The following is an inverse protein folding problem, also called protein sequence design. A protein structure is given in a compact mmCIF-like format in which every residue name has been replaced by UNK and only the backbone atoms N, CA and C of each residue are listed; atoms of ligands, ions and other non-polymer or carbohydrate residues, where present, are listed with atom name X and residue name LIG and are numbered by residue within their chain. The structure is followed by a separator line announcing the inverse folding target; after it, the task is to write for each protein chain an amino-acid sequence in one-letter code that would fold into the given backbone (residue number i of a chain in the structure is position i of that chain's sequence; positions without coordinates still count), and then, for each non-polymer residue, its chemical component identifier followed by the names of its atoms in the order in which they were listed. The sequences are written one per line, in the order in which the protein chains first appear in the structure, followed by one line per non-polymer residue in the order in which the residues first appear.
data_IF_535487290497
#
_entry.id   IF_535487290497
#
_cell.length_a   1.000
_cell.length_b   1.000
_cell.length_c   1.000
_cell.angle_alpha   90.00
_cell.angle_beta   90.00
_cell.angle_gamma   90.00
#
_symmetry.space_group_name_H-M   'P 1'
#
loop_
_entity.id
_entity.type
_entity.pdbx_description
1 polymer ?
#
# COMPACT_ATOMS: atom_id res chain seq x y z
N UNK A 1 9.71 21.60 0.37
CA UNK A 1 8.96 20.52 -0.52
C UNK A 1 9.20 19.10 -0.06
N UNK A 2 10.58 18.66 -0.15
CA UNK A 2 11.01 16.93 0.12
C UNK A 2 10.93 16.58 1.47
N UNK A 3 10.59 17.28 2.58
CA UNK A 3 10.78 17.23 4.19
C UNK A 3 9.64 16.49 4.17
N UNK A 4 8.33 16.33 3.19
CA UNK A 4 7.00 15.64 3.95
C UNK A 4 6.74 14.17 2.96
N UNK A 5 7.97 13.48 2.44
CA UNK A 5 8.32 12.39 1.63
C UNK A 5 8.60 11.51 2.87
N UNK A 6 7.65 11.42 3.20
CA UNK A 6 7.97 9.97 5.01
C UNK A 6 8.05 8.70 4.00
N UNK A 7 8.79 8.75 3.54
CA UNK A 7 9.03 6.97 3.14
C UNK A 7 8.72 5.49 4.42
N UNK A 8 7.44 5.28 3.51
CA UNK A 8 6.75 4.10 4.51
C UNK A 8 6.29 4.89 5.86
N UNK A 9 4.90 5.47 5.61
CA UNK A 9 4.00 5.37 6.99
C UNK A 9 4.09 4.27 7.86
N UNK A 10 5.02 3.58 7.81
CA UNK A 10 5.58 2.77 8.83
C UNK A 10 5.58 3.29 10.28
N UNK A 11 4.65 2.77 11.12
CA UNK A 11 4.95 3.22 12.96
C UNK A 11 5.62 1.99 13.63
N UNK A 12 6.46 2.18 13.85
CA UNK A 12 7.28 1.24 15.16
C UNK A 12 6.20 1.13 16.29
N UNK A 13 5.73 -0.42 16.66
CA UNK A 13 4.80 -0.81 17.51
C UNK A 13 4.87 -2.33 17.64
N UNK A 14 4.77 -2.59 19.27
CA UNK A 14 4.91 -4.02 19.38
C UNK A 14 3.72 -4.48 20.00
N UNK A 15 2.71 -4.44 18.74
CA UNK A 15 1.18 -5.03 19.18
C UNK A 15 1.99 -6.96 18.24
N UNK A 16 0.74 -7.17 18.96
CA UNK A 16 0.40 -8.50 17.98
C UNK A 16 0.41 -8.55 16.59
N UNK A 17 -0.67 -7.40 15.99
CA UNK A 17 -0.11 -7.55 14.80
C UNK A 17 0.91 -6.94 14.21
N UNK A 18 1.97 -6.18 15.10
CA UNK A 18 2.72 -5.51 14.43
C UNK A 18 3.91 -7.36 14.01
N UNK A 19 4.23 -7.79 15.20
CA UNK A 19 5.03 -9.08 15.19
C UNK A 19 4.40 -10.09 14.13
N UNK A 20 3.56 -9.93 13.82
CA UNK A 20 3.16 -11.21 12.99
C UNK A 20 4.00 -10.97 11.33
N UNK A 21 4.20 -12.36 10.51
CA UNK A 21 5.10 -12.44 9.66
C UNK A 21 4.52 -11.53 8.22
N UNK A 22 5.84 -10.56 7.76
CA UNK A 22 5.08 -9.87 6.41
C UNK A 22 4.43 -10.73 5.44
N UNK A 23 4.71 -12.42 5.27
CA UNK A 23 3.98 -13.15 4.14
C UNK A 23 2.59 -13.27 4.79
N UNK A 24 2.15 -13.81 6.08
CA UNK A 24 0.95 -13.82 6.76
C UNK A 24 -0.26 -12.43 6.70
N UNK A 25 0.04 -11.54 6.55
CA UNK A 25 -0.26 -9.98 6.85
C UNK A 25 -0.27 -9.87 5.33
N UNK A 26 0.35 -10.00 4.48
CA UNK A 26 -0.01 -9.75 2.95
C UNK A 26 -1.08 -10.82 2.37
N UNK A 27 -1.07 -12.65 2.78
CA UNK A 27 -2.01 -12.96 2.76
C UNK A 27 -3.47 -12.72 2.79
N UNK A 28 -3.30 -12.10 4.61
CA UNK A 28 -4.98 -11.71 5.11
C UNK A 28 -5.69 -10.89 4.27
N UNK A 29 -4.25 -9.73 3.95
CA UNK A 29 -4.90 -8.57 3.18
C UNK A 29 -5.78 -9.04 1.79
N UNK A 30 -4.84 -10.09 0.88
CA UNK A 30 -5.61 -10.17 -0.48
C UNK A 30 -6.79 -11.13 0.27
N UNK A 31 -7.04 -11.75 1.15
CA UNK A 31 -8.19 -12.58 1.43
C UNK A 31 -9.12 -11.36 2.26
N UNK A 32 -8.53 -10.51 2.75
CA UNK A 32 -9.52 -9.21 3.15
C UNK A 32 -10.42 -8.87 2.29
N UNK A 33 -9.42 -8.19 0.79
CA UNK A 33 -10.17 -7.82 -0.51
C UNK A 33 -11.11 -8.62 -0.88
N UNK A 34 -10.93 -9.94 -1.18
CA UNK A 34 -11.50 -10.82 -1.71
C UNK A 34 -12.92 -11.00 -1.22
N UNK A 35 -13.29 -11.28 0.46
CA UNK A 35 -14.20 -11.08 1.09
C UNK A 35 -14.62 -10.07 0.92
N UNK A 36 -14.25 -8.53 0.98
CA UNK A 36 -14.60 -7.35 0.64
C UNK A 36 -15.42 -7.40 -0.44
N UNK A 37 -15.28 -8.06 -1.93
CA UNK A 37 -15.47 -7.72 -3.08
C UNK A 37 -16.43 -8.58 -3.27
N UNK A 38 -16.97 -10.05 -2.34
CA UNK A 38 -18.00 -10.48 -2.21
C UNK A 38 -19.12 -10.28 -1.39
N UNK A 39 -18.69 -9.59 -0.38
CA UNK A 39 -19.95 -9.00 0.78
C UNK A 39 -21.01 -7.65 -0.51
N UNK A 40 -22.23 -8.64 -0.14
CA UNK A 40 -23.43 -7.41 -0.85
C UNK A 40 -24.20 -7.62 0.31
N UNK A 41 -24.51 -7.98 1.41
CA UNK A 41 -25.73 -8.14 2.23
C UNK A 41 -25.19 -7.09 3.12
N UNK A 42 -25.86 -6.11 3.99
CA UNK A 42 -25.68 -5.97 5.29
C UNK A 42 -25.16 -6.65 6.16
N UNK A 43 -25.65 -7.34 6.47
CA UNK A 43 -24.80 -8.70 7.20
C UNK A 43 -23.35 -8.88 7.04
N UNK A 44 -23.08 -9.30 5.56
CA UNK A 44 -21.43 -9.42 5.30
C UNK A 44 -20.75 -8.07 5.36
N UNK A 45 -21.06 -6.86 5.02
CA UNK A 45 -20.42 -5.79 5.17
C UNK A 45 -19.99 -5.81 6.65
N UNK A 46 -21.30 -5.62 8.13
CA UNK A 46 -20.81 -5.78 9.71
C UNK A 46 -19.80 -6.61 9.91
N UNK A 47 -19.86 -7.97 9.06
CA UNK A 47 -18.57 -8.73 9.54
C UNK A 47 -17.85 -8.36 9.27
N UNK A 48 -17.39 -8.21 7.99
CA UNK A 48 -15.99 -7.30 7.31
C UNK A 48 -15.57 -6.34 8.19
N UNK A 49 -16.57 -5.32 8.62
CA UNK A 49 -16.18 -4.37 9.48
C UNK A 49 -15.61 -4.55 10.77
N UNK A 50 -16.50 -5.47 11.46
CA UNK A 50 -16.50 -5.99 12.73
C UNK A 50 -14.79 -6.48 12.83
N UNK A 51 -14.58 -7.47 12.08
CA UNK A 51 -12.87 -7.52 11.86
C UNK A 51 -12.33 -6.91 11.19
N UNK A 52 -12.10 -6.05 10.64
CA UNK A 52 -11.44 -4.62 10.28
C UNK A 52 -11.76 -3.96 11.90
N UNK A 53 -12.54 -3.53 12.49
CA UNK A 53 -12.44 -3.04 13.55
C UNK A 53 -11.52 -3.58 14.67
N UNK A 54 -11.66 -5.02 14.87
CA UNK A 54 -10.83 -5.42 15.84
C UNK A 54 -9.25 -5.28 15.60
N UNK A 55 -9.04 -5.70 14.15
CA UNK A 55 -7.29 -5.35 13.67
C UNK A 55 -7.14 -4.04 14.17
N UNK A 56 -8.12 -2.82 13.31
CA UNK A 56 -7.76 -1.42 14.20
C UNK A 56 -7.40 -1.67 15.62
N UNK A 57 -8.36 -1.98 16.51
CA UNK A 57 -7.76 -1.90 17.88
C UNK A 57 -6.61 -2.39 18.23
N UNK A 58 -6.71 -4.02 18.11
CA UNK A 58 -5.56 -5.18 18.25
C UNK A 58 -4.15 -3.99 17.55
N UNK A 59 -4.04 -3.21 16.51
CA UNK A 59 -2.41 -2.71 16.40
C UNK A 59 -2.42 -1.22 17.08
N UNK A 60 -3.35 -0.90 17.52
CA UNK A 60 -2.88 0.37 18.52
C UNK A 60 -2.75 1.62 17.60
N UNK A 61 -3.01 0.93 16.26
CA UNK A 61 -2.82 2.50 15.16
C UNK A 61 -3.77 3.41 15.43
N UNK A 62 -3.34 4.89 15.60
CA UNK A 62 -4.02 5.81 16.04
C UNK A 62 -4.87 5.98 14.63
N UNK A 63 -6.18 6.16 15.32
CA UNK A 63 -7.35 6.07 14.36
C UNK A 63 -7.05 7.56 13.26
N UNK A 64 -6.72 8.97 14.17
CA UNK A 64 -6.05 10.03 13.57
C UNK A 64 -4.95 9.86 12.02
N UNK A 65 -4.15 8.38 12.12
CA UNK A 65 -3.12 8.27 10.70
C UNK A 65 -4.33 7.63 9.84
N UNK A 66 -5.39 7.04 10.35
CA UNK A 66 -5.88 6.23 9.32
C UNK A 66 -7.34 7.19 8.47
N UNK A 67 -7.74 7.82 9.65
CA UNK A 67 -8.79 9.50 8.69
C UNK A 67 -7.65 9.91 8.16
N UNK A 68 -6.61 10.83 8.60
CA UNK A 68 -5.72 11.44 7.36
C UNK A 68 -5.79 10.75 6.28
N UNK A 69 -5.24 9.32 5.87
CA UNK A 69 -5.06 8.62 4.63
C UNK A 69 -6.61 8.85 3.75
N UNK A 70 -7.50 8.64 4.09
CA UNK A 70 -8.62 8.78 4.20
C UNK A 70 -9.01 10.57 3.13
N UNK A 71 -8.10 11.63 3.56
CA UNK A 71 -8.50 13.00 2.86
C UNK A 71 -8.41 13.22 1.15
N UNK A 72 -7.47 12.45 0.93
CA UNK A 72 -6.90 12.56 -0.82
C UNK A 72 -8.08 11.69 -1.49
N UNK A 73 -8.51 10.96 -1.26
CA UNK A 73 -9.60 10.14 -1.47
C UNK A 73 -11.30 10.42 -1.24
N UNK A 74 -11.70 11.34 -0.16
CA UNK A 74 -12.63 11.64 -0.17
C UNK A 74 -13.20 12.34 -1.38
N UNK A 75 -12.60 13.00 -2.65
CA UNK A 75 -13.58 13.36 -3.44
C UNK A 75 -13.45 12.53 -4.62
N UNK A 76 -13.30 11.40 -4.89
CA UNK A 76 -12.94 10.23 -5.51
C UNK A 76 -14.40 9.73 -4.90
N UNK A 77 -14.43 9.62 -3.27
CA UNK A 77 -15.54 8.71 -3.18
C UNK A 77 -16.98 9.74 -2.91
N UNK A 78 -16.92 10.76 -3.16
CA UNK A 78 -17.71 11.66 -2.88
C UNK A 78 -18.50 11.57 -4.43
N UNK A 79 -17.40 11.52 -5.92
CA UNK A 79 -17.62 11.61 -7.12
C UNK A 79 -18.56 9.72 -7.84
N UNK A 80 -17.82 9.47 -6.93
CA UNK A 80 -18.09 7.96 -7.21
C UNK A 80 -19.99 7.58 -5.83
N UNK A 81 -20.21 8.01 -5.21
CA UNK A 81 -21.38 8.00 -4.37
C UNK A 81 -22.49 8.87 -5.30
N UNK A 82 -21.99 10.04 -5.60
CA UNK A 82 -23.05 10.71 -6.92
C UNK A 82 -23.11 9.96 -7.98
N UNK A 83 -22.14 9.39 -8.76
CA UNK A 83 -22.15 9.10 -10.13
C UNK A 83 -23.16 7.58 -9.90
N UNK A 84 -23.15 7.30 -9.00
CA UNK A 84 -24.06 5.60 -8.61
C UNK A 84 -25.76 6.15 -7.72
N UNK A 85 -25.70 6.97 -7.35
CA UNK A 85 -27.19 7.57 -6.61
C UNK A 85 -27.71 8.29 -8.64
N UNK A 86 -27.03 8.61 -9.08
CA UNK A 86 -28.03 9.19 -10.22
C UNK A 86 -27.81 8.24 -11.44
N UNK A 87 -27.07 7.94 -11.92
CA UNK A 87 -27.14 6.46 -12.73
C UNK A 87 -27.42 5.23 -12.46
N UNK A 88 -27.38 4.80 -11.40
CA UNK A 88 -28.20 3.49 -11.27
C UNK A 88 -29.47 3.16 -10.82
N UNK A 89 -29.92 2.83 -12.40
CA UNK A 89 -31.53 2.28 -12.77
C UNK A 89 -32.45 1.74 -11.27
N UNK A 90 -33.22 1.95 -10.75
CA UNK A 90 -34.13 1.36 -9.74
C UNK A 90 -35.43 1.93 -9.83
N UNK A 91 -36.18 1.73 -8.69
CA UNK A 91 -37.74 2.28 -8.47
C UNK A 91 -37.36 3.77 -7.82
N UNK A 92 -37.74 4.78 -8.58
CA UNK A 92 -37.88 6.05 -8.63
C UNK A 92 -38.12 6.56 -6.59
N UNK A 93 -37.59 7.29 -5.50
CA UNK A 93 -38.19 7.03 -4.54
C UNK A 93 -39.45 8.20 -4.62
N UNK A 94 -39.15 9.17 -4.93
CA UNK A 94 -40.46 10.27 -5.48
C UNK A 94 -40.64 10.64 -6.95
N UNK A 95 -41.52 10.70 -7.33
CA UNK A 95 -42.39 11.32 -8.57
C UNK A 95 -42.21 13.35 -8.85
N UNK A 96 -41.09 13.68 -7.91
CA UNK A 96 -40.50 15.03 -8.33
C UNK A 96 -39.90 14.74 -9.30
N UNK A 97 -39.80 15.90 -10.44
CA UNK A 97 -38.87 15.96 -11.48
C UNK A 97 -37.36 15.77 -11.24
N UNK A 98 -36.93 16.35 -10.53
CA UNK A 98 -34.96 16.05 -9.77
C UNK A 98 -34.86 14.95 -8.89
N UNK A 99 -35.69 13.98 -8.31
CA UNK A 99 -35.99 13.18 -7.65
C UNK A 99 -36.44 11.89 -8.25
N UNK A 100 -36.52 12.10 -9.40
CA UNK A 100 -36.99 10.95 -10.50
C UNK A 100 -35.99 9.84 -10.98
N UNK A 101 -34.51 10.86 -10.80
CA UNK A 101 -33.27 10.04 -10.97
C UNK A 101 -32.72 9.01 -9.67
N UNK A 102 -33.06 9.71 -8.89
CA UNK A 102 -32.51 9.30 -7.29
C UNK A 102 -33.93 7.78 -6.73
N UNK A 103 -32.95 6.51 -6.97
CA UNK A 103 -33.80 5.32 -7.09
C UNK A 103 -32.97 4.71 -5.27
N UNK A 104 -33.78 3.73 -4.91
CA UNK A 104 -33.97 3.22 -3.79
C UNK A 104 -32.15 2.66 -3.88
N UNK A 105 -32.78 1.47 -5.22
CA UNK A 105 -31.39 0.83 -5.29
C UNK A 105 -30.33 1.33 -5.54
N UNK A 106 -30.15 2.51 -5.76
CA UNK A 106 -28.83 3.99 -6.29
C UNK A 106 -28.20 4.15 -5.19
N UNK A 107 -29.31 4.81 -4.20
CA UNK A 107 -28.81 4.86 -2.31
C UNK A 107 -28.03 3.64 -2.00
N UNK A 108 -28.85 2.76 -1.99
CA UNK A 108 -28.12 1.45 -1.53
C UNK A 108 -26.60 1.13 -1.63
N UNK A 109 -26.86 0.81 -3.38
CA UNK A 109 -25.61 0.77 -4.29
C UNK A 109 -24.79 1.77 -3.80
N UNK A 110 -24.89 2.97 -3.80
CA UNK A 110 -24.06 4.53 -3.13
C UNK A 110 -23.62 3.72 -1.82
N UNK A 111 -23.72 3.59 -1.45
CA UNK A 111 -23.71 3.75 0.19
C UNK A 111 -22.66 2.61 0.34
N UNK A 112 -23.05 1.64 0.02
CA UNK A 112 -22.53 0.02 -0.19
C UNK A 112 -20.87 0.49 -1.06
N UNK A 113 -20.94 1.08 -2.15
CA UNK A 113 -20.01 1.90 -2.79
C UNK A 113 -18.94 2.07 -2.24
N UNK A 114 -19.56 3.15 -1.05
CA UNK A 114 -18.98 4.22 -0.29
C UNK A 114 -18.05 3.44 0.89
N UNK A 115 -18.81 2.25 1.96
CA UNK A 115 -18.49 1.69 2.93
C UNK A 115 -17.18 1.03 1.86
N UNK A 116 -17.39 0.47 0.99
CA UNK A 116 -15.93 -0.65 0.54
C UNK A 116 -15.28 -0.21 0.60
N UNK A 117 -14.80 0.98 -0.23
CA UNK A 117 -13.95 1.95 -0.54
C UNK A 117 -12.98 2.43 0.69
N UNK A 118 -14.06 2.76 1.63
CA UNK A 118 -13.59 3.28 2.99
C UNK A 118 -12.78 1.88 3.50
N UNK A 119 -13.23 0.90 3.67
CA UNK A 119 -13.11 -0.08 4.37
C UNK A 119 -11.47 -0.93 3.30
N UNK A 120 -11.70 -1.03 2.24
CA UNK A 120 -10.47 -1.29 1.47
C UNK A 120 -9.44 -0.49 2.01
N UNK A 121 -9.53 0.90 1.90
CA UNK A 121 -8.37 1.72 2.21
C UNK A 121 -7.51 1.72 3.64
N UNK A 122 -8.99 1.76 4.48
CA UNK A 122 -8.86 1.25 6.41
C UNK A 122 -7.58 -0.14 5.82
N UNK A 123 -7.77 -1.33 5.48
CA UNK A 123 -7.49 -2.82 5.71
C UNK A 123 -6.20 -2.13 4.96
N UNK A 124 -6.20 -1.98 4.00
CA UNK A 124 -4.78 -1.45 3.28
C UNK A 124 -3.78 -0.77 3.67
N UNK A 125 -4.11 0.14 4.52
CA UNK A 125 -3.38 0.83 5.23
C UNK A 125 -2.76 1.11 6.85
N UNK A 126 -3.65 -0.06 7.13
CA UNK A 126 -3.15 -1.11 8.64
C UNK A 126 -1.92 -1.91 7.87
N UNK A 127 -1.65 -2.50 7.06
CA UNK A 127 -0.70 -3.17 6.44
C UNK A 127 0.69 -2.39 6.33
N UNK A 128 0.13 -1.00 5.86
CA UNK A 128 1.72 0.33 5.47
C UNK A 128 1.93 0.20 6.64
N UNK A 129 0.68 0.64 7.77
CA UNK A 129 1.10 1.34 9.05
C UNK A 129 1.95 0.25 10.06
N UNK A 130 1.75 -1.08 9.48
CA UNK A 130 2.44 -1.95 11.21
C UNK A 130 3.32 -3.20 10.08
N UNK A 131 3.94 -2.88 8.91
CA UNK A 131 4.74 -3.65 8.14
C UNK A 131 6.05 -2.32 7.79
N UNK A 132 7.51 -2.71 7.72
CA UNK A 132 8.26 -2.05 6.99
C UNK A 132 8.47 -2.24 5.98
N UNK A 133 8.28 -1.41 4.94
CA UNK A 133 8.51 -1.75 3.48
C UNK A 133 10.14 -2.80 3.55
N UNK A 134 10.98 -2.76 3.77
CA UNK A 134 11.76 -3.59 4.01
C UNK A 134 11.59 -5.20 4.40
N UNK A 135 10.95 -5.21 5.30
CA UNK A 135 9.74 -6.85 5.63
C UNK A 135 8.75 -7.01 4.82
N UNK A 136 8.20 -6.20 4.13
CA UNK A 136 6.93 -6.42 3.13
C UNK A 136 7.91 -6.90 1.44
N UNK A 137 9.20 -6.45 1.13
CA UNK A 137 9.79 -7.22 0.45
C UNK A 137 10.27 -8.29 0.51
N UNK A 138 10.75 -8.22 1.81
CA UNK A 138 11.31 -9.82 1.91
C UNK A 138 10.36 -10.57 1.84
N UNK A 139 9.06 -10.26 2.93
CA UNK A 139 7.62 -11.37 2.78
C UNK A 139 7.22 -11.60 1.53
N UNK A 140 7.10 -10.47 0.42
CA UNK A 140 6.84 -10.85 -1.47
C UNK A 140 7.74 -11.74 -2.05
N UNK A 141 9.08 -11.74 -1.41
CA UNK A 141 10.53 -12.33 -2.23
C UNK A 141 9.82 -14.09 -1.50
N UNK A 142 9.42 -14.45 -0.13
CA UNK A 142 9.13 -15.41 -0.09
C UNK A 142 8.10 -16.03 -0.53
N UNK A 143 7.01 -15.13 -0.73
CA UNK A 143 5.88 -15.85 -1.29
C UNK A 143 6.05 -15.75 -2.68
N UNK A 144 6.45 -14.85 -3.21
CA UNK A 144 7.37 -15.31 -4.84
C UNK A 144 7.85 -16.50 -5.55
N UNK A 145 8.56 -16.50 -4.26
CA UNK A 145 9.43 -17.98 -4.22
C UNK A 145 9.31 -18.83 -5.02
N UNK A 146 8.05 -19.97 -4.99
CA UNK A 146 7.23 -20.84 -5.83
C UNK A 146 7.78 -20.34 -7.47
N UNK A 147 7.41 -19.12 -7.54
CA UNK A 147 7.52 -18.84 -9.46
C UNK A 147 8.93 -18.92 -9.82
N UNK A 148 9.81 -19.20 -8.67
CA UNK A 148 11.47 -19.30 -9.28
C UNK A 148 11.70 -20.52 -10.68
N UNK A 149 10.79 -21.54 -10.17
CA UNK A 149 10.39 -22.32 -11.37
C UNK A 149 10.23 -22.05 -12.49
N UNK A 150 9.55 -21.25 -12.49
CA UNK A 150 8.95 -19.95 -14.09
C UNK A 150 10.22 -19.22 -14.36
N UNK A 151 11.54 -19.57 -13.95
CA UNK A 151 12.91 -19.06 -14.13
C UNK A 151 12.63 -17.38 -14.20
N UNK A 152 11.91 -17.11 -12.96
CA UNK A 152 11.48 -15.74 -12.76
C UNK A 152 13.10 -15.07 -12.04
N UNK A 153 13.66 -14.01 -11.66
CA UNK A 153 15.06 -13.81 -11.16
C UNK A 153 14.45 -13.08 -9.78
N UNK A 154 13.66 -14.00 -9.13
CA UNK A 154 12.95 -13.24 -8.28
C UNK A 154 13.43 -12.55 -6.58
N UNK A 155 14.60 -13.17 -6.35
CA UNK A 155 15.92 -12.87 -5.75
C UNK A 155 16.39 -11.67 -5.77
N UNK A 156 17.11 -11.39 -7.48
CA UNK A 156 17.34 -10.08 -7.89
C UNK A 156 16.52 -9.78 -7.57
N UNK A 157 15.37 -9.15 -8.01
CA UNK A 157 14.18 -8.22 -8.02
C UNK A 157 14.13 -8.10 -6.38
N UNK A 158 14.11 -8.72 -5.10
CA UNK A 158 13.82 -8.53 -4.80
C UNK A 158 15.68 -7.83 -3.80
N UNK A 159 16.03 -8.08 -4.10
CA UNK A 159 17.73 -7.68 -3.27
C UNK A 159 17.95 -5.96 -4.32
N UNK A 160 17.41 -6.05 -5.77
CA UNK A 160 17.01 -4.74 -6.30
C UNK A 160 16.52 -3.64 -5.35
N UNK A 161 15.14 -4.30 -4.93
CA UNK A 161 14.17 -2.86 -4.28
C UNK A 161 14.77 -2.91 -3.25
N UNK A 162 15.09 -3.97 -2.50
CA UNK A 162 16.00 -3.66 -0.93
C UNK A 162 17.05 -2.79 -0.74
N UNK A 163 18.04 -2.45 -1.84
CA UNK A 163 19.12 -1.45 -2.43
C UNK A 163 18.28 -0.36 -2.33
N UNK A 164 17.57 -0.05 -3.46
CA UNK A 164 16.16 0.95 -3.88
C UNK A 164 16.45 1.02 -2.41
N UNK A 165 15.17 0.89 -1.64
CA UNK A 165 14.90 1.51 -0.10
C UNK A 165 15.74 1.81 0.37
N UNK A 166 16.64 1.29 0.86
CA UNK A 166 17.99 2.00 1.38
C UNK A 166 18.63 2.78 0.92
N UNK A 167 18.41 3.22 -0.15
CA UNK A 167 19.36 4.29 -0.67
C UNK A 167 18.58 5.10 -1.27
N UNK A 168 17.46 5.81 -1.30
CA UNK A 168 15.92 6.67 -1.03
C UNK A 168 16.65 8.09 -0.49
N UNK A 169 16.86 7.43 1.11
CA UNK A 169 16.62 8.09 2.21
C UNK A 169 18.14 9.17 1.49
N UNK A 170 18.99 8.22 1.50
CA UNK A 170 20.86 9.12 1.11
C UNK A 170 20.19 9.98 -0.21
N UNK A 171 19.52 9.22 -1.15
CA UNK A 171 19.43 10.05 -2.45
C UNK A 171 18.66 11.55 -2.13
N UNK A 172 17.45 11.45 -1.28
CA UNK A 172 16.61 12.71 -0.45
C UNK A 172 17.43 14.11 0.17
N UNK A 173 18.15 13.26 0.90
CA UNK A 173 19.63 14.19 1.54
C UNK A 173 20.65 14.62 0.24
N UNK A 174 21.01 13.77 -0.31
CA UNK A 174 22.09 14.45 -1.75
C UNK A 174 20.83 15.19 -2.55
N UNK A 175 20.11 14.84 -2.53
CA UNK A 175 19.19 16.07 -3.58
C UNK A 175 18.91 17.25 -2.82
N UNK A 176 18.79 17.59 -1.62
CA UNK A 176 18.46 18.90 -1.01
C UNK A 176 19.93 19.43 -0.54
N UNK A 177 21.06 18.87 -0.52
CA UNK A 177 22.52 19.34 -0.66
C UNK A 177 22.18 20.39 -2.03
N UNK A 178 22.22 19.29 -3.39
CA UNK A 178 22.32 20.09 -4.60
C UNK A 178 21.47 20.87 -4.73
N UNK A 179 20.22 20.91 -4.34
CA UNK A 179 19.41 21.69 -4.51
C UNK A 179 19.72 23.61 -3.97
N UNK A 180 19.92 23.26 -2.47
CA UNK A 180 20.89 24.38 -1.70
C UNK A 180 21.53 24.62 -2.20
N UNK A 181 22.67 24.23 -3.16
CA UNK A 181 24.08 24.51 -3.60
C UNK A 181 23.32 25.50 -4.72
N UNK A 182 22.64 24.83 -5.47
CA UNK A 182 22.07 25.57 -6.70
C UNK A 182 21.51 26.53 -6.44
N UNK A 183 20.34 26.91 -5.60
CA UNK A 183 20.15 28.30 -4.63
C UNK A 183 20.97 28.82 -4.56
N UNK A 184 21.97 29.27 -3.83
CA UNK A 184 23.17 29.89 -3.21
C UNK A 184 24.02 30.25 -4.84
N UNK A 185 23.60 29.45 -5.57
CA UNK A 185 24.20 29.91 -7.18
C UNK A 185 23.07 30.68 -8.34
N UNK A 186 22.03 31.36 -7.53
CA UNK A 186 20.98 31.83 -8.02
C UNK A 186 19.94 30.85 -9.12
N UNK A 187 20.18 30.04 -8.86
CA UNK A 187 19.17 29.10 -9.73
C UNK A 187 17.81 29.01 -8.83
N UNK A 188 16.55 29.25 -9.67
CA UNK A 188 14.93 29.41 -9.35
C UNK A 188 14.36 27.95 -9.73
N UNK A 189 13.70 27.70 -8.74
CA UNK A 189 12.91 26.69 -9.20
C UNK A 189 11.28 26.92 -9.35
N UNK A 190 10.68 27.77 -8.59
CA UNK A 190 9.61 28.35 -8.14
C UNK A 190 8.90 29.25 -9.13
N UNK A 191 9.50 29.80 -9.71
CA UNK A 191 9.37 30.98 -10.50
C UNK A 191 9.30 30.54 -12.04
N UNK A 192 8.49 30.81 -13.07
CA UNK A 192 8.51 30.79 -14.73
C UNK A 192 7.07 29.29 -15.55
N UNK A 193 7.37 29.92 -16.24
CA UNK A 193 6.65 28.55 -16.54
C UNK A 193 7.01 26.96 -16.56
N UNK A 194 5.93 26.14 -17.09
CA UNK A 194 6.57 24.52 -16.69
C UNK A 194 7.80 24.36 -17.37
N UNK A 195 7.62 24.84 -18.65
CA UNK A 195 9.16 24.33 -19.16
C UNK A 195 10.46 25.05 -18.80
N UNK A 196 10.32 26.12 -18.34
CA UNK A 196 11.40 26.52 -17.40
C UNK A 196 11.58 25.74 -16.28
N UNK A 197 10.33 25.38 -15.67
CA UNK A 197 11.02 24.84 -14.08
C UNK A 197 11.28 23.61 -14.33
N UNK A 198 11.05 22.93 -15.50
CA UNK A 198 11.68 21.29 -15.91
C UNK A 198 12.89 21.69 -16.54
N UNK A 199 13.36 22.52 -16.87
CA UNK A 199 14.81 23.16 -17.70
C UNK A 199 15.53 23.41 -16.15
N UNK A 200 14.74 24.37 -15.14
CA UNK A 200 16.14 24.40 -13.95
C UNK A 200 15.72 23.23 -13.42
N UNK A 201 15.57 21.83 -13.31
CA UNK A 201 15.57 20.71 -12.57
C UNK A 201 17.03 19.96 -13.18
N UNK A 202 17.65 20.44 -14.24
CA UNK A 202 18.55 19.55 -15.09
C UNK A 202 19.95 19.79 -14.17
N UNK A 203 20.29 20.74 -13.92
CA UNK A 203 21.61 20.97 -12.80
C UNK A 203 21.20 20.34 -11.85
N UNK A 204 20.47 19.95 -11.25
CA UNK A 204 19.99 18.70 -9.49
C UNK A 204 20.10 17.24 -10.11
N UNK A 205 19.45 17.08 -11.97
CA UNK A 205 19.31 15.80 -12.39
C UNK A 205 20.72 15.30 -12.76
N UNK A 206 21.45 15.57 -13.60
CA UNK A 206 22.35 15.26 -13.28
C UNK A 206 24.14 15.19 -12.72
N UNK A 207 24.04 15.80 -11.66
CA UNK A 207 24.88 15.34 -10.48
C UNK A 207 24.79 14.12 -9.79
N UNK A 208 23.20 13.95 -9.80
CA UNK A 208 22.30 13.40 -8.33
C UNK A 208 22.76 11.71 -9.60
N UNK A 209 22.56 11.91 -10.77
CA UNK A 209 22.81 11.04 -11.67
C UNK A 209 23.83 10.54 -11.30
N UNK A 210 25.25 11.03 -11.63
CA UNK A 210 26.64 10.82 -11.51
C UNK A 210 27.21 10.75 -10.16
N UNK A 211 26.22 10.64 -8.94
CA UNK A 211 26.30 10.28 -8.01
C UNK A 211 26.07 8.82 -7.72
N UNK A 212 24.69 8.70 -8.09
CA UNK A 212 23.67 7.31 -8.00
C UNK A 212 24.89 6.23 -8.81
N UNK A 213 25.20 6.31 -10.37
CA UNK A 213 26.39 5.80 -10.51
C UNK A 213 27.36 5.42 -9.97
N UNK A 214 28.24 6.09 -9.65
CA UNK A 214 29.27 6.08 -8.71
C UNK A 214 28.96 4.77 -7.23
N UNK A 215 27.77 5.88 -6.83
CA UNK A 215 27.41 4.61 -5.93
C UNK A 215 27.17 2.96 -6.07
N UNK A 216 26.30 2.79 -7.15
CA UNK A 216 26.15 1.58 -8.09
C UNK A 216 27.28 0.69 -8.26
N UNK A 217 28.71 1.75 -8.57
CA UNK A 217 29.88 0.93 -9.40
C UNK A 217 30.31 0.38 -7.80
N UNK A 218 30.97 1.59 -7.00
CA UNK A 218 31.17 1.25 -5.30
C UNK A 218 30.19 -0.21 -4.93
N UNK A 219 28.91 -0.28 -4.61
CA UNK A 219 28.05 -1.26 -4.46
C UNK A 219 28.72 -2.56 -4.92
N UNK A 220 28.46 -2.41 -6.47
CA UNK A 220 29.04 -3.44 -7.32
C UNK A 220 30.43 -4.15 -7.16
N UNK A 221 31.46 -2.95 -6.98
CA UNK A 221 33.05 -3.78 -6.41
C UNK A 221 32.90 -4.36 -5.12
N UNK A 222 31.98 -3.82 -3.88
CA UNK A 222 32.12 -4.00 -2.64
C UNK A 222 31.28 -5.55 -2.70
N UNK A 223 30.47 -5.64 -3.54
CA UNK A 223 29.55 -7.28 -3.63
C UNK A 223 30.66 -8.17 -4.23
N UNK A 224 31.49 -7.74 -5.38
CA UNK A 224 32.53 -9.01 -5.95
C UNK A 224 33.43 -9.29 -4.98
N UNK A 225 33.69 -7.89 -3.81
CA UNK A 225 34.88 -8.30 -2.85
C UNK A 225 34.82 -9.14 -1.81
N UNK A 226 33.14 -9.66 -1.97
CA UNK A 226 32.48 -10.26 -0.61
C UNK A 226 32.17 -11.60 -1.98
N UNK A 227 32.68 -11.97 -2.62
CA UNK A 227 32.47 -13.18 -3.52
C UNK A 227 30.79 -13.59 -3.34
N UNK A 228 30.11 -12.04 -4.17
CA UNK A 228 29.10 -12.56 -4.49
C UNK A 228 28.52 -13.16 -6.04
N UNK A 229 28.12 -13.94 -5.99
CA UNK A 229 28.19 -14.85 -7.23
C UNK A 229 26.60 -15.07 -7.74
N UNK A 230 25.20 -14.12 -7.17
CA UNK A 230 24.14 -14.51 -7.31
C UNK A 230 23.15 -15.10 -6.47
N UNK A 231 22.24 -15.06 -6.34
CA UNK A 231 21.10 -16.11 -4.98
C UNK A 231 21.19 -17.38 -4.88
N UNK A 232 21.97 -18.18 -5.88
CA UNK A 232 21.98 -19.56 -5.54
C UNK A 232 23.19 -19.94 -3.89
N UNK A 233 22.87 -20.92 -3.17
CA UNK A 233 23.45 -20.80 -2.12
C UNK A 233 23.70 -20.39 -0.94
N UNK A 234 22.85 -19.26 -1.13
CA UNK A 234 22.74 -18.06 -0.11
C UNK A 234 21.70 -18.36 1.22
N UNK A 235 22.31 -17.81 2.15
CA UNK A 235 21.66 -18.19 3.19
C UNK A 235 21.16 -16.50 3.73
N UNK A 236 19.97 -16.74 4.06
CA UNK A 236 19.72 -15.82 4.87
C UNK A 236 19.63 -15.26 6.35
N UNK A 237 19.84 -13.60 6.23
CA UNK A 237 20.42 -13.48 7.77
C UNK A 237 19.16 -13.44 8.79
N UNK A 238 18.18 -12.79 8.32
CA UNK A 238 16.95 -13.06 8.93
C UNK A 238 16.17 -13.73 8.31
N UNK A 239 15.92 -15.25 9.05
CA UNK A 239 15.19 -15.98 8.50
C UNK A 239 13.46 -15.66 9.12
N UNK A 240 12.62 -15.73 7.92
CA UNK A 240 11.39 -15.67 8.36
C UNK A 240 10.81 -16.69 8.86
N UNK A 241 10.10 -16.83 9.87
CA UNK A 241 9.54 -18.26 10.62
C UNK A 241 8.47 -18.04 10.86
N UNK A 242 7.08 -18.60 10.45
CA UNK A 242 6.07 -18.65 11.07
C UNK A 242 5.72 -18.98 12.09
N UNK A 243 4.60 -18.54 12.76
CA UNK A 243 4.65 -18.62 14.47
C UNK A 243 2.94 -18.99 14.41
N UNK A 244 2.66 -19.50 15.79
CA UNK A 244 1.64 -19.91 16.10
C UNK A 244 0.38 -19.33 16.08
N UNK A 245 0.49 -17.87 16.07
CA UNK A 245 -0.53 -16.78 16.24
C UNK A 245 -0.68 -16.80 14.56
N UNK A 246 0.43 -16.53 13.47
CA UNK A 246 0.39 -16.68 12.13
C UNK A 246 -0.50 -17.58 11.27
N UNK A 247 -0.69 -18.73 11.68
CA UNK A 247 -1.72 -20.17 11.26
C UNK A 247 -2.95 -19.55 11.72
N UNK A 248 -3.43 -19.19 12.85
CA UNK A 248 -4.67 -18.56 13.88
C UNK A 248 -4.98 -17.58 12.99
N UNK A 249 -4.20 -16.57 12.21
CA UNK A 249 -4.83 -15.24 12.03
C UNK A 249 -4.99 -15.55 10.66
N UNK A 250 -4.33 -16.28 9.75
CA UNK A 250 -4.77 -16.65 8.41
C UNK A 250 -5.79 -17.50 8.57
N UNK A 251 -5.70 -18.62 9.68
CA UNK A 251 -7.12 -19.05 9.11
C UNK A 251 -8.64 -18.90 9.69
N UNK A 252 -8.45 -17.66 10.29
CA UNK A 252 -9.50 -16.33 10.85
C UNK A 252 -10.02 -15.80 9.45
N UNK A 253 -8.71 -15.71 8.68
CA UNK A 253 -9.44 -14.32 7.21
C UNK A 253 -9.69 -15.57 6.31
N UNK A 254 -9.18 -16.89 6.19
CA UNK A 254 -9.85 -17.62 5.32
C UNK A 254 -11.05 -18.23 5.52
N UNK A 255 -11.78 -18.51 6.75
CA UNK A 255 -13.09 -18.63 7.36
C UNK A 255 -13.66 -17.39 7.16
N UNK A 256 -13.15 -16.42 6.96
CA UNK A 256 -14.16 -14.75 6.76
C UNK A 256 -14.16 -15.23 5.35
N UNK A 257 -13.17 -15.46 4.58
CA UNK A 257 -13.49 -14.80 3.32
C UNK A 257 -14.30 -16.35 2.50
N UNK A 258 -14.54 -17.47 3.07
CA UNK A 258 -14.86 -18.39 2.60
C UNK A 258 -16.88 -18.47 3.25
N UNK A 259 -16.42 -17.95 4.30
CA UNK A 259 -18.36 -17.66 5.43
C UNK A 259 -18.70 -16.78 4.39
N UNK A 260 -18.47 -15.23 3.81
CA UNK A 260 -18.91 -14.82 3.33
C UNK A 260 -19.20 -14.78 1.40
N UNK A 261 -18.21 -15.89 1.33
CA UNK A 261 -18.89 -16.78 -0.65
C UNK A 261 -19.75 -17.73 -0.25
N UNK A 262 -20.07 -17.74 1.27
CA UNK A 262 -21.35 -19.20 1.28
C UNK A 262 -22.38 -18.71 1.84
N UNK A 263 -22.63 -17.06 1.97
CA UNK A 263 -23.50 -16.20 2.29
C UNK A 263 -23.71 -15.99 1.29
N UNK A 264 -22.96 -15.45 0.41
CA UNK A 264 -23.70 -14.68 -0.83
C UNK A 264 -24.37 -15.97 -1.54
N UNK A 265 -23.89 -17.07 -2.04
CA UNK A 265 -24.61 -18.12 -2.16
C UNK A 265 -25.88 -18.58 -1.87
N UNK A 266 -25.97 -18.73 -0.17
CA UNK A 266 -27.14 -18.36 0.55
C UNK A 266 -28.44 -17.48 -0.05
N UNK A 267 -27.68 -16.33 -0.53
CA UNK A 267 -28.81 -15.49 -0.86
C UNK A 267 -28.55 -14.40 0.44
N UNK A 268 -28.10 -14.43 1.37
CA UNK A 268 -27.54 -13.07 2.47
C UNK A 268 -26.72 -12.26 2.63
#
# INVERSE_FOLDING_TARGET
MLKDITLGQYFPGNTIVHRLDPRTKLLCVILYIVALFNAKSVLTYALVAAVLTVCILTSKVHYKALTRGLKPVYIIVAFTAIMNLFFTGGTPVADVWLLRHITFEGIRSAIAMVLRIIMLIMGTFLLTYTTSPISLTDGLERLLSPLKKLKLPIHELAMMMSIALRLIPTLIEETDKIMSAQKARGADFESGNIFQRARALVPILVPLFISAFRRADELATAMECRCYHGGEGRTALHVLRYQTADYLVLLAFLVLAVGIIVLKHLGL
#
